data_IF_085895163983
#
_entry.id   IF_085895163983
#
_cell.length_a   1.000
_cell.length_b   1.000
_cell.length_c   1.000
_cell.angle_alpha   90.00
_cell.angle_beta   90.00
_cell.angle_gamma   90.00
#
_symmetry.space_group_name_H-M   'P 1'
#
loop_
_entity.id
_entity.type
_entity.pdbx_description
1 polymer ?
#
# COMPACT_ATOMS: atom_id res chain seq x y z
N UNK A 1 -13.37 -21.60 1.69
CA UNK A 1 -12.49 -22.04 2.72
C UNK A 1 -12.79 -21.18 3.84
N UNK A 2 -13.29 -21.38 4.80
CA UNK A 2 -13.22 -20.63 5.96
C UNK A 2 -11.73 -20.41 6.32
N UNK A 3 -11.30 -19.32 6.55
CA UNK A 3 -10.10 -18.58 7.37
C UNK A 3 -9.11 -18.74 6.44
N UNK A 4 -9.33 -18.73 4.65
CA UNK A 4 -8.62 -18.18 3.74
C UNK A 4 -8.53 -16.54 3.99
N UNK A 5 -7.48 -15.85 3.94
CA UNK A 5 -6.86 -14.86 4.26
C UNK A 5 -7.30 -13.60 3.54
N UNK A 6 -8.50 -12.22 3.50
CA UNK A 6 -8.76 -11.27 2.40
C UNK A 6 -7.34 -10.86 1.47
N UNK A 7 -7.49 -10.50 0.85
CA UNK A 7 -6.18 -9.32 -0.03
C UNK A 7 -6.82 -8.53 0.07
N UNK A 8 -5.56 -7.37 0.32
CA UNK A 8 -5.90 -5.90 0.23
C UNK A 8 -4.68 -5.37 -0.84
N UNK A 9 -5.42 -4.57 -2.33
CA UNK A 9 -4.29 -4.29 -2.50
C UNK A 9 -4.02 -3.03 -2.68
N UNK A 10 -2.65 -2.94 -2.42
CA UNK A 10 -2.35 -0.70 -2.53
C UNK A 10 -2.27 -0.67 -3.60
N UNK A 11 -2.11 0.34 -4.53
CA UNK A 11 -1.79 0.95 -5.69
C UNK A 11 -1.66 2.12 -5.53
N UNK A 12 -0.62 2.59 -6.37
CA UNK A 12 -0.45 4.00 -7.12
C UNK A 12 0.61 4.06 -7.96
N UNK A 13 1.57 5.10 -8.05
CA UNK A 13 1.74 5.23 -9.37
C UNK A 13 3.10 4.75 -9.93
N UNK A 14 3.98 5.11 -8.71
CA UNK A 14 5.31 4.34 -9.20
C UNK A 14 5.47 3.07 -8.16
N UNK A 15 4.59 2.56 -7.37
CA UNK A 15 4.85 1.72 -6.18
C UNK A 15 6.49 1.83 -5.56
N UNK A 16 6.79 2.97 -5.63
CA UNK A 16 7.99 3.10 -4.80
C UNK A 16 8.04 4.20 -3.60
N UNK A 17 6.50 3.90 -3.20
CA UNK A 17 6.58 5.00 -1.79
C UNK A 17 5.16 4.75 -0.99
N UNK A 18 4.13 5.08 -1.31
CA UNK A 18 2.44 5.60 -0.80
C UNK A 18 2.15 3.91 -0.82
N UNK A 19 2.07 3.31 -1.85
CA UNK A 19 1.47 1.93 -1.79
C UNK A 19 2.59 1.18 -1.13
N UNK A 20 4.00 0.83 -0.93
CA UNK A 20 4.56 0.11 -0.24
C UNK A 20 4.76 0.16 1.23
N UNK A 21 4.49 1.75 1.47
CA UNK A 21 4.64 2.04 2.90
C UNK A 21 3.22 1.24 3.21
N UNK A 22 2.04 1.46 2.66
CA UNK A 22 0.77 1.07 2.88
C UNK A 22 0.90 -0.37 3.21
N UNK A 23 1.48 -1.27 2.56
CA UNK A 23 1.60 -2.67 2.45
C UNK A 23 2.50 -3.37 3.90
N UNK A 24 3.73 -2.27 4.41
CA UNK A 24 4.12 -2.34 5.19
C UNK A 24 3.50 -2.85 6.57
N UNK A 25 2.93 -1.43 6.69
CA UNK A 25 1.72 -1.21 7.76
C UNK A 25 1.23 -2.27 7.87
N UNK A 26 0.41 -2.33 6.78
CA UNK A 26 -0.62 -3.63 6.82
C UNK A 26 0.00 -4.70 7.53
N UNK A 27 0.69 -5.41 6.88
CA UNK A 27 1.21 -7.27 7.22
C UNK A 27 2.10 -6.80 8.62
N UNK A 28 2.57 -5.57 9.20
CA UNK A 28 2.85 -5.61 10.70
C UNK A 28 1.56 -5.84 11.62
N UNK A 29 0.67 -4.78 10.80
CA UNK A 29 -0.49 -4.68 11.90
C UNK A 29 -1.63 -5.72 11.81
N UNK A 30 -1.90 -6.37 11.22
CA UNK A 30 -3.25 -7.05 10.38
C UNK A 30 -2.61 -8.54 11.25
N UNK A 31 -4.03 -9.02 11.43
CA UNK A 31 -3.57 -10.73 12.05
C UNK A 31 -3.55 -11.53 10.82
N UNK A 32 -2.05 -11.64 9.98
CA UNK A 32 -2.49 -12.80 8.93
C UNK A 32 -3.51 -13.78 8.76
N UNK A 33 -3.76 -13.93 9.68
CA UNK A 33 -4.93 -15.22 9.13
C UNK A 33 -5.97 -14.67 8.82
N UNK A 34 -6.03 -13.37 8.98
CA UNK A 34 -7.43 -12.98 8.12
C UNK A 34 -6.99 -12.17 7.09
N UNK A 35 -6.15 -11.45 7.33
CA UNK A 35 -5.34 -10.75 6.00
C UNK A 35 -4.56 -10.02 5.53
N UNK A 36 -4.05 -10.29 4.53
CA UNK A 36 -2.65 -9.86 3.59
C UNK A 36 -2.91 -8.54 2.92
N UNK A 37 -1.39 -7.60 2.71
CA UNK A 37 -1.31 -6.54 1.78
C UNK A 37 -0.82 -6.99 0.80
N UNK A 38 -0.83 -6.67 -0.29
CA UNK A 38 0.44 -6.47 -1.73
C UNK A 38 0.28 -4.84 -2.24
N UNK A 39 1.47 -4.71 -2.84
CA UNK A 39 1.25 -3.35 -3.69
C UNK A 39 1.21 -3.53 -4.78
N UNK A 40 1.43 -2.66 -6.00
CA UNK A 40 1.82 -2.25 -6.86
C UNK A 40 1.94 -1.24 -7.36
N UNK A 41 1.97 -0.70 -9.07
CA UNK A 41 2.06 0.87 -9.19
C UNK A 41 1.93 0.35 -10.74
N UNK A 42 0.89 1.67 -11.60
CA UNK A 42 0.50 2.00 -12.91
C UNK A 42 1.92 2.21 -13.58
N UNK A 43 2.96 2.68 -13.14
CA UNK A 43 4.47 2.96 -13.92
C UNK A 43 5.21 2.87 -12.97
N UNK A 44 5.37 1.39 -12.41
CA UNK A 44 6.66 0.83 -11.02
C UNK A 44 8.17 1.80 -11.53
N UNK A 45 8.45 2.57 -10.62
CA UNK A 45 9.54 3.30 -10.53
C UNK A 45 10.78 1.70 -10.54
N UNK A 46 12.01 1.81 -10.74
CA UNK A 46 13.37 0.94 -10.76
C UNK A 46 13.46 0.44 -8.80
N UNK A 47 13.26 1.16 -8.42
CA UNK A 47 13.40 0.78 -6.96
C UNK A 47 12.52 1.48 -5.62
N UNK A 48 12.39 1.01 -4.77
CA UNK A 48 11.56 1.99 -3.77
C UNK A 48 12.65 3.19 -3.53
N UNK A 49 11.73 4.31 -3.18
CA UNK A 49 12.88 5.43 -3.11
C UNK A 49 13.04 5.74 -1.57
N UNK A 50 14.98 6.49 -1.70
CA UNK A 50 15.68 5.93 -0.82
C UNK A 50 15.42 7.03 0.57
N UNK A 51 14.62 7.81 0.42
CA UNK A 51 13.80 8.34 1.60
C UNK A 51 12.80 7.98 2.41
N UNK A 52 11.61 6.94 1.24
CA UNK A 52 10.77 6.03 1.80
C UNK A 52 11.19 4.58 2.58
N UNK A 53 12.86 4.30 2.19
CA UNK A 53 13.53 3.39 3.11
C UNK A 53 13.64 4.33 4.27
N UNK A 54 14.38 5.17 4.55
CA UNK A 54 15.05 6.03 5.26
C UNK A 54 13.81 5.84 6.62
N UNK A 55 12.58 7.17 5.82
CA UNK A 55 11.36 7.01 7.16
C UNK A 55 10.91 6.09 7.67
N UNK A 56 10.89 4.66 6.51
CA UNK A 56 10.21 3.35 7.59
C UNK A 56 11.02 2.95 8.19
N UNK A 57 12.14 3.03 8.31
CA UNK A 57 13.54 2.23 9.28
C UNK A 57 13.19 3.22 10.57
N UNK A 58 12.66 4.38 10.33
CA UNK A 58 13.12 4.99 11.62
C UNK A 58 11.81 4.76 12.42
N UNK A 59 10.66 4.16 11.75
CA UNK A 59 9.29 3.20 13.17
C UNK A 59 9.96 1.38 12.71
N UNK A 60 11.01 0.90 12.49
CA UNK A 60 11.44 -0.52 12.56
C UNK A 60 10.68 -1.21 11.56
N UNK A 61 10.65 -0.46 10.16
CA UNK A 61 10.43 -1.69 9.32
C UNK A 61 11.48 -1.20 8.07
N UNK A 62 11.87 -2.50 7.46
CA UNK A 62 12.81 -2.51 6.80
C UNK A 62 12.34 -2.81 5.00
N UNK A 63 12.52 -1.54 3.95
CA UNK A 63 12.37 -1.75 3.00
C UNK A 63 13.23 -1.71 1.85
N UNK A 64 14.62 -2.22 2.32
CA UNK A 64 15.67 -1.87 1.51
C UNK A 64 15.34 -3.18 0.67
N UNK A 65 14.95 -4.31 0.43
CA UNK A 65 14.37 -5.87 -0.55
C UNK A 65 12.94 -5.49 -1.10
N UNK A 66 12.16 -4.66 -0.84
CA UNK A 66 11.04 -4.51 -1.38
C UNK A 66 11.48 -4.20 -2.87
N UNK A 67 10.68 -4.44 -4.02
CA UNK A 67 10.59 -3.96 -5.34
C UNK A 67 9.35 -3.72 -5.81
N UNK A 68 9.19 -2.69 -6.59
CA UNK A 68 8.23 -2.04 -7.25
C UNK A 68 7.74 -3.36 -8.69
N UNK A 69 6.75 -3.38 -8.31
CA UNK A 69 5.99 -4.06 -9.54
C UNK A 69 4.63 -3.48 -10.28
N UNK A 70 4.30 -4.00 -11.36
CA UNK A 70 2.99 -3.23 -12.30
C UNK A 70 2.05 -3.70 -11.89
N UNK A 71 1.14 -3.25 -11.74
CA UNK A 71 -0.20 -3.25 -11.44
C UNK A 71 -1.16 -3.94 -12.82
N UNK A 72 -1.75 -4.78 -12.89
CA UNK A 72 -2.39 -5.72 -13.34
C UNK A 72 -3.65 -5.62 -13.43
N UNK A 73 -4.81 -5.85 -14.04
CA UNK A 73 -6.02 -6.49 -13.91
C UNK A 73 -5.66 -8.06 -13.08
N UNK A 74 -4.87 -8.96 -13.68
CA UNK A 74 -4.88 -10.31 -13.30
C UNK A 74 -4.31 -10.33 -11.78
N UNK A 75 -3.55 -9.24 -11.48
CA UNK A 75 -2.97 -9.35 -10.32
C UNK A 75 -4.00 -9.09 -9.44
N UNK A 76 -5.02 -8.05 -9.73
CA UNK A 76 -5.69 -7.21 -8.86
C UNK A 76 -6.99 -8.01 -8.60
N UNK A 77 -7.23 -8.80 -9.85
CA UNK A 77 -8.30 -9.66 -9.45
C UNK A 77 -8.83 -10.78 -8.24
N UNK A 78 -7.60 -11.16 -7.91
CA UNK A 78 -7.81 -12.10 -6.48
C UNK A 78 -7.63 -11.09 -5.24
N UNK A 79 -7.71 -10.08 -5.15
CA UNK A 79 -7.72 -8.64 -4.00
C UNK A 79 -9.06 -8.62 -4.04
N UNK A 80 -9.37 -8.87 -2.40
CA UNK A 80 -10.92 -8.36 -1.79
C UNK A 80 -11.10 -7.18 -1.90
N UNK A 81 -10.08 -5.74 -1.84
CA UNK A 81 -10.03 -4.58 -2.04
C UNK A 81 -8.41 -4.18 -2.63
N UNK A 82 -9.03 -3.19 -3.67
CA UNK A 82 -7.70 -2.22 -4.32
C UNK A 82 -8.18 -1.09 -3.70
N UNK A 83 -6.77 -0.28 -3.09
CA UNK A 83 -7.19 0.91 -2.23
C UNK A 83 -6.16 1.84 -3.33
N UNK A 84 -6.44 2.82 -3.85
CA UNK A 84 -5.91 3.53 -4.73
C UNK A 84 -5.30 4.79 -3.55
N UNK A 85 -3.86 4.91 -4.48
CA UNK A 85 -3.32 6.25 -3.33
C UNK A 85 -2.53 7.11 -4.03
N UNK A 86 -3.32 7.74 -5.16
CA UNK A 86 -2.89 8.49 -6.25
C UNK A 86 -2.80 8.42 -7.58
N UNK A 87 -2.94 7.11 -8.21
CA UNK A 87 -2.87 6.91 -9.50
C UNK A 87 -4.37 7.38 -10.48
N UNK A 88 -5.57 7.36 -9.93
CA UNK A 88 -6.55 7.96 -10.31
C UNK A 88 -7.30 7.55 -11.27
N UNK A 89 -7.62 7.50 -12.82
CA UNK A 89 -8.39 6.87 -14.04
C UNK A 89 -7.08 5.95 -13.64
N UNK A 90 -5.91 6.07 -14.34
CA UNK A 90 -4.89 5.22 -14.79
C UNK A 90 -5.11 3.63 -14.05
N UNK A 91 -5.32 3.82 -12.48
CA UNK A 91 -5.48 2.45 -11.31
C UNK A 91 -6.77 1.69 -12.27
N UNK A 92 -6.73 0.17 -12.96
CA UNK A 92 -7.77 -0.39 -13.44
C UNK A 92 -9.19 -0.67 -12.27
N UNK A 93 -10.63 -0.39 -12.77
CA UNK A 93 -11.42 -1.05 -12.22
C UNK A 93 -11.86 -2.73 -12.54
N UNK A 94 -11.54 -3.17 -11.60
CA UNK A 94 -11.68 -4.57 -11.38
C UNK A 94 -13.14 -5.30 -10.95
N UNK A 95 -13.81 -5.89 -12.03
CA UNK A 95 -15.64 -6.47 -11.53
C UNK A 95 -15.32 -7.26 -10.04
N UNK A 96 -15.75 -6.98 -9.02
CA UNK A 96 -15.71 -8.20 -8.03
C UNK A 96 -14.61 -7.76 -6.98
N UNK A 97 -14.10 -6.32 -6.94
CA UNK A 97 -13.50 -6.46 -6.22
C UNK A 97 -13.55 -4.60 -5.73
N UNK A 98 -13.57 -4.59 -4.16
CA UNK A 98 -14.04 -3.44 -4.05
C UNK A 98 -13.00 -2.21 -3.69
N UNK A 99 -13.37 -1.36 -4.17
CA UNK A 99 -12.44 -0.40 -4.85
C UNK A 99 -12.48 0.95 -3.41
N UNK A 100 -11.05 1.43 -2.68
CA UNK A 100 -11.24 2.47 -1.84
C UNK A 100 -10.22 3.28 -2.44
N UNK A 101 -10.43 4.50 -2.07
CA UNK A 101 -9.50 5.79 -2.83
C UNK A 101 -8.95 6.77 -1.95
N UNK A 102 -7.70 6.30 -1.01
CA UNK A 102 -7.13 7.48 -0.35
C UNK A 102 -5.85 8.47 -0.84
N UNK A 103 -6.76 9.64 -0.93
CA UNK A 103 -6.07 10.71 -1.87
C UNK A 103 -4.78 11.00 -0.92
N UNK A 104 -3.49 10.91 -1.32
CA UNK A 104 -2.36 11.45 -0.59
C UNK A 104 -1.31 11.96 -1.26
N UNK A 105 -0.22 12.56 -1.20
CA UNK A 105 0.75 13.71 -1.67
C UNK A 105 1.63 12.39 -2.37
N UNK A 106 2.43 13.06 -3.49
CA UNK A 106 3.33 12.24 -3.68
C UNK A 106 4.79 12.40 -3.27
N UNK A 107 5.43 11.49 -2.36
CA UNK A 107 6.32 11.83 -1.64
C UNK A 107 7.58 12.11 -2.15
N UNK A 108 7.80 12.26 -3.60
CA UNK A 108 8.84 12.17 -4.49
C UNK A 108 9.49 13.32 -4.39
N UNK A 109 10.55 13.44 -4.38
CA UNK A 109 11.05 14.45 -4.14
C UNK A 109 10.89 15.66 -3.23
N UNK A 110 10.20 15.35 -1.94
CA UNK A 110 9.72 16.03 -0.80
C UNK A 110 10.80 15.92 0.10
N UNK A 111 10.85 16.52 0.90
CA UNK A 111 11.84 16.55 2.23
C UNK A 111 11.69 15.42 3.22
N UNK A 112 12.84 14.83 3.99
CA UNK A 112 12.31 13.75 4.61
C UNK A 112 11.03 14.11 5.65
N UNK A 113 10.44 15.21 6.00
CA UNK A 113 9.94 15.39 7.46
C UNK A 113 8.61 15.38 6.25
N UNK A 114 8.60 15.87 5.10
CA UNK A 114 7.10 15.50 4.20
C UNK A 114 6.79 14.09 4.13
N UNK A 115 7.77 13.68 3.99
CA UNK A 115 7.77 11.82 3.62
C UNK A 115 7.32 11.33 4.88
N UNK A 116 8.02 11.82 5.92
CA UNK A 116 7.45 11.23 7.31
C UNK A 116 5.70 11.58 7.96
N UNK A 117 5.75 12.62 7.62
CA UNK A 117 4.09 12.83 7.58
C UNK A 117 3.35 12.22 6.76
N UNK A 118 3.28 12.46 5.21
CA UNK A 118 2.73 10.73 4.88
C UNK A 118 2.80 9.68 5.40
N UNK A 119 3.60 9.01 5.78
CA UNK A 119 4.00 7.78 6.10
C UNK A 119 3.11 7.58 7.46
N UNK A 120 3.00 8.58 8.25
CA UNK A 120 2.18 8.71 9.67
C UNK A 120 0.52 8.77 9.13
N UNK A 121 0.22 9.43 8.33
CA UNK A 121 -0.88 9.18 7.97
C UNK A 121 -1.45 8.69 7.09
N UNK A 122 -0.51 7.58 6.05
CA UNK A 122 -0.47 6.21 5.63
C UNK A 122 -1.04 5.18 6.92
N UNK A 123 -0.34 5.45 8.07
CA UNK A 123 -0.74 4.12 9.22
C UNK A 123 -1.34 4.62 10.11
N UNK A 124 -2.02 5.43 9.97
CA UNK A 124 -3.62 6.01 10.43
C UNK A 124 -4.36 5.34 9.67
N UNK A 125 -4.64 5.75 8.84
CA UNK A 125 -5.21 5.19 7.33
C UNK A 125 -5.42 3.61 7.82
N UNK A 126 -4.46 2.92 7.79
CA UNK A 126 -4.51 1.27 7.74
C UNK A 126 -4.68 0.75 9.36
N UNK A 127 -4.54 1.40 10.35
CA UNK A 127 -4.87 1.18 11.45
C UNK A 127 -6.63 1.54 11.67
N UNK A 128 -7.54 2.78 10.65
CA UNK A 128 -8.78 2.65 11.24
C UNK A 128 -9.49 1.89 9.77
N UNK A 129 -8.56 1.15 8.65
CA UNK A 129 -9.09 0.18 8.06
C UNK A 129 -9.12 -1.79 8.73
N UNK A 130 -8.30 -1.29 9.14
CA UNK A 130 -7.98 -3.09 10.10
C UNK A 130 -9.10 -2.54 10.99
N UNK A 131 -8.89 -1.59 11.63
CA UNK A 131 -10.42 -1.86 12.65
C UNK A 131 -12.11 -2.22 12.24
N UNK A 132 -12.25 -1.24 11.20
CA UNK A 132 -13.13 -1.14 10.41
C UNK A 132 -13.62 -2.60 9.45
N UNK A 133 -12.77 -3.36 9.65
CA UNK A 133 -12.69 -4.65 8.87
C UNK A 133 -12.70 -5.55 10.05
N UNK A 134 -12.38 -5.66 11.01
CA UNK A 134 -11.71 -6.61 11.88
C UNK A 134 -10.86 -7.53 11.21
N UNK A 135 -9.99 -7.32 10.78
CA UNK A 135 -7.97 -7.78 10.37
C UNK A 135 -7.35 -7.65 11.56
N UNK A 136 -7.33 -6.81 12.62
CA UNK A 136 -6.49 -7.11 13.73
C UNK A 136 -6.75 -8.26 14.45
#
# INVERSE_FOLDING_TARGET
MPGAPHTVMFACVHNAGRSQMAAAFFNALADSSKARAVSAGTNPGPQVHPEVVAAMREVGMDLHAAVPRLLTPELAKDATWLITMGCGDACPVVPGVSRGDWPLDDQKGQPLERVRQIRDDIRQRVEVFLVDHDFM
#
